data_IF_472729445784
#
_entry.id   IF_472729445784
#
_cell.length_a   1.000
_cell.length_b   1.000
_cell.length_c   1.000
_cell.angle_alpha   90.00
_cell.angle_beta   90.00
_cell.angle_gamma   90.00
#
_symmetry.space_group_name_H-M   'P 1'
#
loop_
_entity.id
_entity.type
_entity.pdbx_description
1 polymer ?
#
# COMPACT_ATOMS: atom_id res chain seq x y z
N UNK A 1 -29.55 -1.18 -13.56
CA UNK A 1 -27.96 -0.80 -13.51
C UNK A 1 -27.27 -0.41 -14.12
N UNK A 2 -26.30 0.70 -13.41
CA UNK A 2 -25.56 1.68 -14.55
C UNK A 2 -24.32 1.32 -14.54
N UNK A 3 -24.38 1.11 -15.50
CA UNK A 3 -22.27 0.31 -16.19
C UNK A 3 -21.87 1.31 -15.84
N UNK A 4 -21.65 2.79 -16.26
CA UNK A 4 -20.73 3.54 -15.60
C UNK A 4 -20.36 3.84 -14.44
N UNK A 5 -21.44 3.81 -13.61
CA UNK A 5 -21.03 3.57 -12.47
C UNK A 5 -20.77 2.35 -11.45
N UNK A 6 -21.19 1.62 -12.01
CA UNK A 6 -20.18 0.04 -11.82
C UNK A 6 -18.70 0.30 -11.94
N UNK A 7 -18.66 0.79 -12.99
CA UNK A 7 -17.29 0.80 -13.59
C UNK A 7 -16.59 1.78 -12.94
N UNK A 8 -16.93 3.27 -12.60
CA UNK A 8 -15.94 4.03 -11.47
C UNK A 8 -16.21 3.73 -10.28
N UNK A 9 -17.18 2.28 -9.76
CA UNK A 9 -16.95 2.06 -8.47
C UNK A 9 -15.56 1.28 -8.31
N UNK A 10 -15.52 0.19 -9.43
CA UNK A 10 -14.90 -1.06 -9.57
C UNK A 10 -13.06 -0.04 -10.32
N UNK A 11 -13.13 0.60 -10.59
CA UNK A 11 -11.31 1.88 -10.54
C UNK A 11 -11.64 2.34 -9.19
N UNK A 12 -12.03 2.70 -8.41
CA UNK A 12 -12.27 3.28 -7.09
C UNK A 12 -11.58 1.89 -6.25
N UNK A 13 -12.27 0.97 -6.28
CA UNK A 13 -11.83 0.08 -5.85
C UNK A 13 -10.04 -0.60 -6.15
N UNK A 14 -9.99 -0.52 -7.04
CA UNK A 14 -8.59 -1.25 -7.65
C UNK A 14 -7.53 -0.37 -7.25
N UNK A 15 -8.00 1.18 -7.23
CA UNK A 15 -7.42 2.39 -7.35
C UNK A 15 -6.77 2.33 -5.42
N UNK A 16 -8.23 1.99 -4.75
CA UNK A 16 -7.36 1.74 -3.35
C UNK A 16 -6.73 0.84 -2.75
N UNK A 17 -7.11 -0.30 -3.40
CA UNK A 17 -6.05 -1.38 -3.32
C UNK A 17 -4.78 -1.62 -3.74
N UNK A 18 -4.41 -0.86 -4.85
CA UNK A 18 -2.75 -0.52 -5.32
C UNK A 18 -2.54 0.53 -4.35
N UNK A 19 -2.98 1.19 -3.54
CA UNK A 19 -2.72 2.30 -2.66
C UNK A 19 -1.97 1.65 -1.42
N UNK A 20 -3.12 0.66 -1.12
CA UNK A 20 -2.69 0.20 0.37
C UNK A 20 -1.73 -0.82 -0.04
N UNK A 21 -1.71 -1.63 -1.09
CA UNK A 21 -0.24 -2.46 -1.54
C UNK A 21 1.05 -1.96 -1.40
N UNK A 22 0.70 -0.20 -1.67
CA UNK A 22 1.72 0.67 -1.64
C UNK A 22 2.45 1.01 -0.56
N UNK A 23 1.09 1.47 -0.12
CA UNK A 23 1.62 1.59 1.36
C UNK A 23 2.38 0.47 2.26
N UNK A 24 2.02 -0.78 2.42
CA UNK A 24 2.39 -2.05 2.94
C UNK A 24 4.05 -2.17 2.69
N UNK A 25 4.09 -2.02 1.18
CA UNK A 25 5.71 -2.08 1.36
C UNK A 25 6.97 -1.07 1.33
N UNK A 26 5.99 0.04 1.53
CA UNK A 26 6.97 1.30 2.34
C UNK A 26 6.85 1.41 3.65
N UNK A 27 5.78 0.49 4.35
CA UNK A 27 6.17 0.57 5.77
C UNK A 27 6.77 -0.84 6.32
N UNK A 28 7.26 -1.66 5.13
CA UNK A 28 7.78 -2.85 5.46
C UNK A 28 9.28 -2.61 5.23
N UNK A 29 9.63 -1.57 3.95
CA UNK A 29 10.78 -1.25 4.28
C UNK A 29 11.48 -0.22 5.26
N UNK A 30 10.66 0.17 5.52
CA UNK A 30 10.71 1.50 6.68
C UNK A 30 11.25 0.61 8.21
N UNK A 31 10.67 -0.83 8.02
CA UNK A 31 10.46 -1.53 9.70
C UNK A 31 12.23 -2.06 8.80
N UNK A 32 12.38 -2.37 7.97
CA UNK A 32 13.89 -3.57 7.55
C UNK A 32 14.61 -2.48 7.83
N UNK A 33 14.53 -0.98 7.66
CA UNK A 33 15.67 0.05 8.01
C UNK A 33 16.03 0.08 9.37
N UNK A 34 14.77 0.28 9.81
CA UNK A 34 14.83 0.42 11.39
C UNK A 34 15.22 -0.86 12.26
N UNK A 35 15.23 -1.97 11.55
CA UNK A 35 16.18 -3.05 12.31
C UNK A 35 17.15 -2.64 11.93
N UNK A 36 17.92 -2.53 10.48
CA UNK A 36 19.07 -2.13 10.41
C UNK A 36 19.43 -1.40 11.08
N UNK A 37 19.25 -0.23 11.51
CA UNK A 37 19.83 0.76 12.47
C UNK A 37 19.82 0.18 13.69
N UNK A 38 19.08 -0.74 14.59
CA UNK A 38 19.15 -0.89 15.39
C UNK A 38 20.54 -2.22 15.63
N UNK A 39 20.86 -3.06 14.45
CA UNK A 39 21.96 -3.52 14.82
C UNK A 39 23.35 -2.91 14.73
N UNK A 40 23.32 -1.93 14.13
CA UNK A 40 24.33 -0.89 13.87
C UNK A 40 24.39 -1.02 15.11
N UNK A 41 23.82 -0.02 15.68
CA UNK A 41 23.56 0.47 17.33
C UNK A 41 24.09 -0.60 18.30
N UNK A 42 24.17 -1.54 18.27
CA UNK A 42 24.23 -2.78 19.42
C UNK A 42 25.93 -2.68 19.49
#
# INVERSE_FOLDING_TARGET
MNIKKTEAAIEAILFTMGESVEAEKIAAAIDHDVDTLSLIHI
#
